data_IF_983489588087
#
_entry.id   IF_983489588087
#
_cell.length_a   1.000
_cell.length_b   1.000
_cell.length_c   1.000
_cell.angle_alpha   90.00
_cell.angle_beta   90.00
_cell.angle_gamma   90.00
#
_symmetry.space_group_name_H-M   'P 1'
#
loop_
_entity.id
_entity.type
_entity.pdbx_description
1 polymer ?
#
# COMPACT_ATOMS: atom_id res chain seq x y z
N UNK A 1 -9.81 -13.06 19.25
CA UNK A 1 -11.33 -13.34 19.21
C UNK A 1 -11.59 -15.31 19.52
N UNK A 2 -12.35 -15.35 20.66
CA UNK A 2 -12.40 -16.61 20.48
C UNK A 2 -14.06 -17.05 19.59
N UNK A 3 -13.85 -17.88 18.68
CA UNK A 3 -14.61 -18.25 17.86
C UNK A 3 -14.49 -19.82 18.24
N UNK A 4 -16.41 -20.08 17.82
CA UNK A 4 -16.55 -21.58 17.93
C UNK A 4 -16.36 -22.40 17.10
N UNK A 5 -15.54 -23.78 16.80
CA UNK A 5 -15.18 -24.62 15.80
C UNK A 5 -17.14 -25.29 15.45
N UNK A 6 -16.85 -25.42 14.11
CA UNK A 6 -18.24 -26.19 13.51
C UNK A 6 -17.99 -27.45 12.62
N UNK A 7 -18.60 -28.17 12.07
CA UNK A 7 -18.71 -28.65 11.11
C UNK A 7 -19.83 -28.54 10.04
N UNK A 8 -21.05 -28.01 10.90
CA UNK A 8 -22.18 -27.54 9.85
C UNK A 8 -23.13 -26.08 10.38
N UNK A 9 -23.29 -25.69 10.00
CA UNK A 9 -23.99 -24.08 9.96
C UNK A 9 -24.85 -24.45 11.35
N UNK A 10 -25.52 -25.63 11.99
CA UNK A 10 -26.34 -25.80 12.87
C UNK A 10 -25.85 -25.96 14.24
N UNK A 11 -24.04 -26.36 14.29
CA UNK A 11 -23.29 -25.86 14.97
C UNK A 11 -23.15 -25.07 15.64
N UNK A 12 -23.20 -23.49 15.18
CA UNK A 12 -23.18 -22.12 15.06
C UNK A 12 -24.35 -21.37 15.61
N UNK A 13 -24.47 -20.63 16.82
CA UNK A 13 -25.60 -20.09 17.10
C UNK A 13 -26.42 -19.34 16.35
N UNK A 14 -27.50 -19.09 16.38
CA UNK A 14 -28.40 -18.32 15.53
C UNK A 14 -27.67 -16.72 15.18
N UNK A 15 -27.71 -16.58 13.88
CA UNK A 15 -27.20 -15.56 13.06
C UNK A 15 -25.15 -15.95 12.97
N UNK A 16 -25.09 -16.96 13.17
CA UNK A 16 -23.90 -17.16 12.46
C UNK A 16 -23.75 -18.64 11.67
N UNK A 17 -22.71 -18.59 10.84
CA UNK A 17 -22.61 -19.50 9.47
C UNK A 17 -21.42 -20.38 10.03
N UNK A 18 -21.57 -21.22 9.03
CA UNK A 18 -19.45 -22.20 9.19
C UNK A 18 -19.44 -21.85 8.17
N UNK A 19 -18.20 -21.55 8.37
CA UNK A 19 -17.67 -20.79 7.19
C UNK A 19 -16.61 -21.96 6.97
N UNK A 20 -15.75 -22.34 5.96
CA UNK A 20 -14.52 -22.45 4.97
C UNK A 20 -13.53 -22.46 6.26
N UNK A 21 -12.98 -23.40 6.71
CA UNK A 21 -12.26 -23.33 7.84
C UNK A 21 -12.63 -24.01 8.99
N UNK A 22 -14.00 -24.68 9.50
CA UNK A 22 -15.19 -24.99 10.66
C UNK A 22 -15.10 -23.99 11.99
N UNK A 23 -15.23 -22.72 11.33
CA UNK A 23 -15.44 -21.73 12.68
C UNK A 23 -17.00 -21.00 12.38
N UNK A 24 -17.03 -20.93 13.16
CA UNK A 24 -18.47 -20.18 13.45
C UNK A 24 -18.65 -18.43 13.28
N UNK A 25 -18.72 -18.16 12.19
CA UNK A 25 -18.77 -16.80 11.50
C UNK A 25 -20.43 -15.93 11.73
N UNK A 26 -20.40 -14.25 12.05
CA UNK A 26 -21.35 -13.76 12.10
C UNK A 26 -22.07 -14.10 10.11
N UNK A 27 -23.50 -14.29 10.17
CA UNK A 27 -24.15 -14.90 9.00
C UNK A 27 -24.66 -13.58 8.66
N UNK A 28 -25.01 -13.37 7.19
CA UNK A 28 -26.19 -12.65 7.12
C UNK A 28 -26.67 -13.02 6.03
N UNK A 29 -28.16 -12.09 5.91
CA UNK A 29 -28.94 -11.77 4.32
C UNK A 29 -29.02 -10.80 3.74
N UNK A 30 -28.33 -9.76 4.41
CA UNK A 30 -28.25 -8.24 4.28
C UNK A 30 -27.18 -7.52 5.51
N UNK A 31 -27.15 -6.54 4.77
CA UNK A 31 -26.64 -5.44 5.92
C UNK A 31 -26.96 -5.03 6.61
N UNK A 32 -28.47 -5.25 7.26
CA UNK A 32 -28.29 -4.48 8.49
C UNK A 32 -28.44 -6.05 9.86
N UNK A 33 -28.13 -7.25 9.49
CA UNK A 33 -27.49 -8.08 10.39
C UNK A 33 -26.13 -7.65 10.88
N UNK A 34 -25.20 -6.73 10.15
CA UNK A 34 -23.73 -6.85 10.04
C UNK A 34 -23.46 -5.46 11.31
N UNK A 35 -24.47 -5.43 12.73
CA UNK A 35 -24.97 -4.49 12.70
C UNK A 35 -23.27 -4.26 13.88
N UNK A 36 -21.77 -4.82 14.06
CA UNK A 36 -21.39 -4.69 14.66
C UNK A 36 -19.50 -4.33 13.34
N UNK A 37 -19.76 -5.13 12.26
CA UNK A 37 -18.76 -4.74 11.37
C UNK A 37 -19.98 -4.88 9.74
N UNK A 38 -19.86 -4.05 9.32
CA UNK A 38 -20.00 -4.21 7.73
C UNK A 38 -21.06 -4.55 6.58
N UNK A 39 -20.93 -5.27 5.50
CA UNK A 39 -21.77 -5.36 4.45
C UNK A 39 -21.99 -6.91 4.76
N UNK A 40 -23.26 -7.34 3.92
CA UNK A 40 -23.28 -8.76 3.84
C UNK A 40 -22.71 -9.13 2.21
N UNK A 41 -21.83 -10.16 2.86
CA UNK A 41 -21.27 -10.72 1.40
C UNK A 41 -22.52 -12.07 0.63
N UNK A 42 -22.99 -12.00 0.12
CA UNK A 42 -24.00 -12.65 -0.29
C UNK A 42 -24.00 -14.04 -1.25
N UNK A 43 -22.43 -13.77 -1.47
CA UNK A 43 -21.81 -15.17 -1.74
C UNK A 43 -21.53 -15.71 -0.79
N UNK A 44 -20.94 -15.21 -0.06
CA UNK A 44 -20.67 -16.40 1.46
C UNK A 44 -21.52 -16.42 2.51
N UNK A 45 -22.63 -15.30 2.34
CA UNK A 45 -23.77 -15.27 3.29
C UNK A 45 -23.26 -14.41 5.14
N UNK A 46 -21.80 -13.85 4.99
CA UNK A 46 -21.05 -13.56 6.10
C UNK A 46 -20.95 -12.01 6.24
N UNK A 47 -20.85 -11.22 6.82
CA UNK A 47 -20.08 -9.55 7.79
C UNK A 47 -19.26 -9.73 7.46
N UNK A 48 -18.56 -8.29 6.54
CA UNK A 48 -17.45 -8.26 6.07
C UNK A 48 -17.19 -7.06 6.34
N UNK A 49 -16.08 -6.54 6.71
CA UNK A 49 -15.47 -5.06 7.02
C UNK A 49 -15.42 -4.35 5.69
N UNK A 50 -16.29 -3.20 5.36
CA UNK A 50 -16.28 -2.79 4.46
C UNK A 50 -15.24 -1.69 4.19
N UNK A 51 -14.70 -1.49 2.80
CA UNK A 51 -13.49 -0.27 2.72
C UNK A 51 -13.60 0.83 3.47
N UNK A 52 -12.64 0.65 4.18
CA UNK A 52 -11.57 1.87 5.02
C UNK A 52 -12.25 1.44 6.69
N UNK A 53 -12.82 0.41 6.99
CA UNK A 53 -12.88 -0.09 8.22
C UNK A 53 -11.35 -0.64 8.66
N UNK A 54 -10.95 -0.29 10.32
CA UNK A 54 -10.64 -1.11 10.70
C UNK A 54 -10.39 -2.24 11.01
N UNK A 55 -8.99 -2.52 10.59
CA UNK A 55 -8.58 -4.16 10.28
C UNK A 55 -7.07 -4.43 11.07
N UNK A 56 -6.82 -5.51 11.67
CA UNK A 56 -5.58 -5.75 12.42
C UNK A 56 -4.86 -7.27 11.28
N UNK A 57 -6.03 -7.60 10.44
CA UNK A 57 -5.38 -8.86 9.64
C UNK A 57 -6.65 -9.29 8.54
N UNK A 58 -6.26 -9.52 7.37
CA UNK A 58 -6.52 -9.83 5.69
C UNK A 58 -7.96 -10.35 6.08
N UNK A 59 -8.31 -11.63 6.64
CA UNK A 59 -9.38 -12.19 7.15
C UNK A 59 -10.58 -11.11 7.09
N UNK A 60 -10.27 -10.23 8.32
CA UNK A 60 -11.75 -9.21 8.34
C UNK A 60 -12.06 -8.31 7.00
N UNK A 61 -11.59 -8.79 6.20
CA UNK A 61 -11.57 -7.10 5.46
C UNK A 61 -12.64 -7.62 4.05
N UNK A 62 -13.35 -6.84 3.46
CA UNK A 62 -14.35 -7.75 2.53
C UNK A 62 -13.61 -7.29 0.92
N UNK A 63 -12.33 -6.28 1.01
CA UNK A 63 -11.60 -6.61 0.01
C UNK A 63 -10.49 -7.40 -0.06
N UNK A 64 -10.48 -8.79 1.28
CA UNK A 64 -9.63 -9.34 1.61
C UNK A 64 -8.06 -8.92 1.87
N UNK A 65 -8.00 -7.89 1.63
CA UNK A 65 -6.52 -6.86 2.15
C UNK A 65 -6.82 -6.05 3.57
N UNK A 66 -5.84 -6.51 4.34
CA UNK A 66 -5.72 -4.74 5.65
C UNK A 66 -4.07 -4.09 5.26
N UNK A 67 -4.20 -2.79 4.72
CA UNK A 67 -3.43 -1.89 5.00
C UNK A 67 -3.21 -1.75 5.96
N UNK A 68 -1.62 -2.56 6.99
CA UNK A 68 -1.45 -2.07 8.20
C UNK A 68 -0.19 -0.49 8.43
N UNK A 69 -0.50 -0.25 9.06
CA UNK A 69 0.02 0.87 9.70
C UNK A 69 1.71 0.91 9.70
N UNK A 70 2.36 -0.81 9.82
CA UNK A 70 3.22 -0.72 9.46
C UNK A 70 4.14 -1.31 8.61
N UNK A 71 3.19 -1.49 7.31
CA UNK A 71 3.74 -1.69 6.33
C UNK A 71 3.17 -0.54 4.99
N UNK A 72 1.80 -0.02 5.18
CA UNK A 72 1.41 1.26 4.56
C UNK A 72 1.30 2.43 4.76
N UNK A 73 1.38 2.58 6.15
CA UNK A 73 1.20 4.09 7.11
C UNK A 73 0.01 4.17 7.44
N UNK A 74 -0.93 3.16 7.46
CA UNK A 74 -2.43 3.07 7.59
C UNK A 74 -2.80 3.15 9.11
N UNK A 75 -3.06 4.07 9.65
CA UNK A 75 -2.82 3.92 11.64
C UNK A 75 -4.17 3.38 12.02
N UNK A 76 -3.89 1.90 12.54
CA UNK A 76 -5.41 1.53 13.52
C UNK A 76 -5.83 0.46 11.98
N UNK A 77 -4.94 0.40 10.92
CA UNK A 77 -5.18 -0.57 9.95
C UNK A 77 -6.38 -0.05 9.23
N UNK A 78 -6.24 -0.46 7.63
CA UNK A 78 -7.54 -0.22 6.86
C UNK A 78 -7.69 -1.03 5.62
N UNK A 79 -9.09 -1.80 5.78
CA UNK A 79 -9.77 -2.46 4.78
C UNK A 79 -9.77 -2.03 3.54
N UNK A 80 -9.39 -2.90 2.34
CA UNK A 80 -9.42 -2.08 1.09
C UNK A 80 -9.29 -4.00 -0.35
N UNK A 81 -9.95 -3.61 -0.84
CA UNK A 81 -10.01 -4.59 -2.29
C UNK A 81 -8.50 -3.96 -3.17
N UNK A 82 -8.39 -4.64 -3.56
CA UNK A 82 -7.64 -4.08 -5.10
C UNK A 82 -8.95 -4.00 -6.24
N UNK A 83 -8.23 -2.52 -7.27
CA UNK A 83 -9.64 -2.07 -8.01
C UNK A 83 -8.32 -2.10 -9.53
N UNK A 84 -9.20 -1.40 -11.15
CA UNK A 84 -8.15 -1.51 -11.89
C UNK A 84 -8.76 -2.45 -13.02
N UNK A 85 -7.74 -2.11 -13.87
CA UNK A 85 -7.72 -3.05 -15.39
C UNK A 85 -7.93 -4.00 -15.64
N UNK A 86 -9.19 -5.21 -15.21
CA UNK A 86 -9.28 -6.46 -14.93
C UNK A 86 -9.34 -7.34 -13.73
N UNK A 87 -9.13 -6.33 -12.50
CA UNK A 87 -9.27 -6.70 -11.41
C UNK A 87 -10.20 -6.49 -10.78
N UNK A 88 -11.69 -5.61 -10.95
CA UNK A 88 -13.27 -5.14 -10.77
C UNK A 88 -13.08 -4.01 -9.97
N UNK A 89 -14.02 -3.61 -9.62
CA UNK A 89 -14.90 -2.67 -8.74
C UNK A 89 -14.57 -2.76 -6.94
N UNK A 90 -14.13 -1.98 -6.61
CA UNK A 90 -14.22 -1.74 -5.34
C UNK A 90 -16.02 -2.30 -4.67
N UNK A 91 -16.18 -3.10 -4.41
CA UNK A 91 -16.99 -4.06 -3.54
C UNK A 91 -17.76 -3.59 -2.46
N UNK A 92 -16.75 -2.82 -1.42
CA UNK A 92 -17.16 -2.09 -0.31
C UNK A 92 -17.69 -0.65 -0.63
N UNK A 93 -18.49 0.12 -1.85
CA UNK A 93 -18.32 1.14 -1.78
C UNK A 93 -17.15 2.15 -1.61
N UNK A 94 -16.03 1.29 -1.90
CA UNK A 94 -14.92 2.69 -2.42
C UNK A 94 -14.69 2.95 -3.41
N UNK A 95 -14.33 4.13 -3.46
CA UNK A 95 -13.66 4.84 -5.08
C UNK A 95 -12.11 4.31 -4.93
N UNK A 96 -11.88 3.69 -6.28
CA UNK A 96 -10.60 3.00 -6.71
C UNK A 96 -10.00 4.47 -6.94
N UNK A 97 -8.51 4.17 -6.25
CA UNK A 97 -7.59 5.28 -6.64
C UNK A 97 -6.35 4.49 -7.16
N UNK A 98 -5.88 4.87 -7.91
CA UNK A 98 -4.76 4.70 -8.63
C UNK A 98 -3.91 4.84 -9.18
N UNK A 99 -2.62 4.92 -8.42
CA UNK A 99 -1.15 5.93 -8.72
C UNK A 99 -0.97 6.59 -10.26
N UNK A 100 -0.66 7.75 -10.25
CA UNK A 100 -0.52 7.67 -12.16
C UNK A 100 0.70 6.99 -12.38
N UNK A 101 0.39 6.21 -13.69
CA UNK A 101 1.54 5.28 -14.36
C UNK A 101 1.01 3.88 -13.88
N UNK A 102 0.32 3.56 -12.55
CA UNK A 102 -0.20 2.38 -12.69
C UNK A 102 -1.67 1.60 -13.40
N UNK A 103 -1.83 0.48 -13.25
CA UNK A 103 -2.75 -0.36 -13.91
C UNK A 103 -3.69 -0.82 -12.85
N UNK A 104 -3.35 -1.18 -11.32
CA UNK A 104 -3.96 -1.70 -10.13
C UNK A 104 -3.88 -0.43 -9.46
N UNK A 105 -4.93 -0.11 -8.66
CA UNK A 105 -5.01 0.68 -7.26
C UNK A 105 -5.90 -0.27 -6.29
N UNK A 106 -6.08 0.54 -4.96
CA UNK A 106 -6.97 0.22 -3.90
C UNK A 106 -7.85 1.04 -3.88
N UNK A 107 -8.76 0.47 -3.10
CA UNK A 107 -10.22 0.86 -2.70
C UNK A 107 -10.30 1.52 -1.47
N UNK A 108 -9.98 3.11 -1.48
CA UNK A 108 -10.61 3.87 -0.67
C UNK A 108 -12.10 4.52 -0.43
N UNK A 109 -12.31 4.95 1.02
CA UNK A 109 -13.39 4.72 1.20
C UNK A 109 -14.04 6.76 0.41
N UNK A 110 -15.02 7.16 -0.32
CA UNK A 110 -15.47 8.17 -0.88
C UNK A 110 -15.37 8.95 0.29
N UNK A 111 -15.45 10.43 0.29
CA UNK A 111 -16.29 11.06 1.25
C UNK A 111 -15.88 13.09 0.29
N UNK A 112 -16.85 13.73 1.26
CA UNK A 112 -16.59 15.04 0.79
C UNK A 112 -16.45 15.72 1.83
N UNK A 113 -16.05 15.67 3.24
CA UNK A 113 -15.46 16.27 4.38
C UNK A 113 -14.63 15.59 4.70
N UNK A 114 -13.86 15.80 5.94
CA UNK A 114 -12.89 15.22 6.66
C UNK A 114 -13.95 13.85 7.98
N UNK A 115 -14.87 14.99 8.32
CA UNK A 115 -15.99 14.08 9.19
C UNK A 115 -16.87 12.96 8.32
N UNK A 116 -16.56 12.46 7.15
CA UNK A 116 -16.36 10.93 6.29
C UNK A 116 -15.87 10.41 6.47
N UNK A 117 -14.69 10.74 6.99
CA UNK A 117 -13.46 9.72 7.07
C UNK A 117 -13.23 9.00 8.83
N UNK A 118 -12.71 8.30 8.53
CA UNK A 118 -12.94 7.62 10.11
C UNK A 118 -11.46 8.61 10.97
N UNK A 119 -12.18 8.44 12.19
CA UNK A 119 -10.91 9.46 13.42
C UNK A 119 -9.59 8.97 12.66
N UNK A 120 -8.63 10.05 12.90
CA UNK A 120 -7.33 10.03 12.21
C UNK A 120 -7.42 9.66 10.64
N UNK A 121 -8.40 10.27 10.15
CA UNK A 121 -8.31 10.50 8.59
C UNK A 121 -8.75 11.16 7.99
N UNK A 122 -8.41 11.85 7.04
CA UNK A 122 -8.74 12.88 5.73
C UNK A 122 -9.42 12.82 4.81
N UNK A 123 -10.32 14.08 4.52
CA UNK A 123 -10.60 13.69 3.24
C UNK A 123 -9.63 14.87 1.87
N UNK A 124 -9.09 13.75 1.03
CA UNK A 124 -8.05 14.29 0.28
C UNK A 124 -9.09 15.14 -1.26
N UNK A 125 -8.35 15.93 -1.68
CA UNK A 125 -8.55 16.04 -3.11
C UNK A 125 -9.21 15.60 -4.04
N UNK A 126 -8.68 14.08 -3.91
CA UNK A 126 -9.73 13.46 -4.92
C UNK A 126 -10.65 12.65 -4.26
N UNK A 127 -11.37 12.78 -3.45
CA UNK A 127 -12.87 12.76 -2.33
C UNK A 127 -12.83 11.13 -2.30
N UNK A 128 -10.90 10.87 -1.77
CA UNK A 128 -11.20 9.80 -0.47
C UNK A 128 -10.39 9.95 0.53
N UNK A 129 -10.14 8.89 1.42
CA UNK A 129 -10.03 8.69 2.74
C UNK A 129 -9.06 8.56 2.71
N UNK A 130 -7.79 9.34 3.38
CA UNK A 130 -6.17 8.86 3.62
C UNK A 130 -5.70 9.21 5.03
N UNK A 131 -4.78 8.70 5.63
CA UNK A 131 -4.09 8.43 6.67
C UNK A 131 -3.78 10.29 7.57
N UNK A 132 -4.68 10.90 8.25
CA UNK A 132 -4.22 13.00 8.14
C UNK A 132 -3.11 12.50 9.27
N UNK A 133 -2.50 13.82 9.19
CA UNK A 133 -1.43 15.03 10.19
C UNK A 133 -1.47 15.78 10.47
N UNK A 134 -0.96 16.35 11.56
CA UNK A 134 -0.19 17.65 11.43
C UNK A 134 0.96 17.84 11.69
N UNK A 135 1.56 16.63 11.49
CA UNK A 135 3.51 16.78 12.29
C UNK A 135 3.41 15.71 11.94
N UNK A 136 5.30 15.02 10.98
CA UNK A 136 5.43 14.13 11.16
C UNK A 136 5.52 12.85 11.58
N UNK A 137 5.20 12.97 13.15
CA UNK A 137 5.85 12.73 14.33
C UNK A 137 4.09 11.37 14.15
N UNK A 138 3.00 11.91 13.77
CA UNK A 138 1.77 10.97 13.51
C UNK A 138 1.63 10.18 12.04
N UNK A 139 2.56 10.69 11.44
CA UNK A 139 2.59 9.75 10.58
C UNK A 139 3.87 8.48 10.66
N UNK A 140 3.59 7.44 9.70
CA UNK A 140 4.72 5.96 10.26
C UNK A 140 6.28 5.90 9.51
N UNK A 141 6.88 5.22 10.21
CA UNK A 141 8.19 5.16 9.63
C UNK A 141 8.30 5.01 7.79
N UNK A 142 9.09 6.01 7.46
CA UNK A 142 8.98 5.93 5.73
C UNK A 142 8.05 7.51 5.16
N UNK A 143 7.01 7.99 6.32
CA UNK A 143 6.16 9.10 5.88
C UNK A 143 6.25 10.31 6.50
N UNK A 144 5.73 11.29 5.90
CA UNK A 144 6.22 12.45 5.82
C UNK A 144 4.45 13.04 5.94
N UNK A 145 4.51 14.15 7.12
CA UNK A 145 3.27 15.32 6.76
C UNK A 145 3.07 15.82 5.90
N UNK A 146 2.45 15.68 4.53
CA UNK A 146 2.30 16.61 4.27
C UNK A 146 1.85 18.12 4.03
N UNK A 147 1.82 19.35 3.16
CA UNK A 147 1.44 20.60 4.01
C UNK A 147 -0.13 20.39 2.99
N UNK A 148 -1.29 19.32 2.91
CA UNK A 148 -2.55 18.63 2.75
C UNK A 148 -3.12 18.30 3.62
N UNK A 149 -2.51 18.27 5.05
CA UNK A 149 -2.08 17.23 5.91
C UNK A 149 -2.54 15.87 5.99
N UNK A 150 -1.57 15.22 4.82
CA UNK A 150 -1.85 13.54 4.50
C UNK A 150 -0.58 13.33 4.41
N UNK A 151 -0.40 11.91 5.53
CA UNK A 151 0.81 11.25 5.39
C UNK A 151 0.90 10.62 4.06
N UNK A 152 2.02 11.12 3.26
CA UNK A 152 2.25 11.12 2.26
C UNK A 152 3.61 10.15 2.38
N UNK A 153 4.48 9.62 1.31
CA UNK A 153 5.57 9.26 1.31
C UNK A 153 6.64 10.85 0.76
N UNK A 154 7.67 10.56 1.78
CA UNK A 154 8.22 11.82 1.37
C UNK A 154 8.57 12.53 -0.09
N UNK A 155 7.76 13.31 -0.39
CA UNK A 155 7.95 14.18 -1.84
C UNK A 155 9.74 14.18 -2.08
N UNK A 156 10.34 14.93 -0.75
CA UNK A 156 11.70 15.30 -1.06
C UNK A 156 12.24 14.25 -0.17
N UNK A 157 12.44 13.41 -0.98
CA UNK A 157 13.16 12.10 -1.55
C UNK A 157 14.89 12.74 -1.26
N UNK A 158 15.47 12.04 -0.53
CA UNK A 158 16.86 12.93 0.27
C UNK A 158 17.96 13.31 -1.07
N UNK A 159 19.01 14.29 -1.04
CA UNK A 159 19.43 14.60 -2.16
C UNK A 159 20.99 13.66 -2.94
N UNK A 160 20.43 12.53 -2.67
CA UNK A 160 21.35 11.35 -3.01
C UNK A 160 20.56 11.10 -3.95
N UNK A 161 21.41 11.48 -5.31
CA UNK A 161 20.97 10.66 -6.87
C UNK A 161 20.77 9.11 -6.66
N UNK A 162 20.36 8.78 -7.73
CA UNK A 162 20.65 7.43 -8.24
C UNK A 162 21.48 7.06 -8.41
N UNK A 163 21.94 5.69 -8.08
CA UNK A 163 23.56 5.01 -7.65
C UNK A 163 24.28 5.92 -6.36
N UNK A 164 23.84 6.85 -5.61
CA UNK A 164 24.24 7.40 -4.25
C UNK A 164 24.13 6.54 -3.50
N UNK A 165 25.25 6.63 -2.00
CA UNK A 165 25.27 5.90 -0.92
C UNK A 165 23.71 6.03 0.28
N UNK A 166 23.52 5.02 0.96
CA UNK A 166 21.83 5.75 1.52
C UNK A 166 22.20 4.58 2.84
N UNK A 167 21.23 4.78 3.72
CA UNK A 167 21.09 4.25 5.00
C UNK A 167 19.58 3.82 4.94
N UNK A 168 18.95 5.06 4.00
CA UNK A 168 17.38 4.96 4.56
C UNK A 168 16.89 5.27 3.45
N UNK A 169 15.24 4.71 3.06
CA UNK A 169 14.90 5.36 1.46
C UNK A 169 14.88 7.19 1.48
N UNK A 170 14.22 8.07 2.74
CA UNK A 170 14.34 9.24 2.76
C UNK A 170 15.89 9.83 2.62
N UNK A 171 16.97 9.36 2.15
CA UNK A 171 17.95 9.64 2.07
C UNK A 171 18.28 9.63 0.34
N UNK A 172 17.31 9.56 -0.26
CA UNK A 172 17.46 8.87 -1.95
C UNK A 172 16.66 9.50 -2.49
N UNK A 173 16.70 10.79 -3.72
CA UNK A 173 16.23 11.45 -4.75
C UNK A 173 15.35 10.62 -5.37
N UNK A 174 15.15 9.35 -6.00
CA UNK A 174 14.10 8.46 -5.93
C UNK A 174 13.26 7.89 -5.44
N UNK A 175 13.65 8.03 -3.23
CA UNK A 175 12.57 7.61 -2.83
C UNK A 175 12.97 5.97 -2.10
N UNK A 176 14.11 5.02 -2.45
CA UNK A 176 14.17 3.87 -2.40
C UNK A 176 15.83 4.09 -2.15
N UNK A 177 15.66 2.86 -1.33
CA UNK A 177 17.44 3.00 -0.87
C UNK A 177 17.42 1.31 -0.61
N UNK A 178 18.18 -0.09 -2.03
CA UNK A 178 18.53 -0.99 -1.96
C UNK A 178 20.04 -1.10 -0.78
N UNK A 179 18.96 -2.03 0.17
CA UNK A 179 20.46 -2.27 1.32
C UNK A 179 21.37 -3.20 0.65
N UNK A 180 22.45 -3.09 1.78
CA UNK A 180 22.83 -4.45 1.71
C UNK A 180 22.88 -6.00 1.79
N UNK A 181 21.18 -5.95 2.40
CA UNK A 181 20.26 -7.25 2.23
C UNK A 181 19.97 -7.71 0.91
N UNK A 182 19.63 -6.65 0.56
CA UNK A 182 19.33 -6.99 -1.18
C UNK A 182 20.66 -6.62 -2.39
N UNK A 183 22.10 -6.84 -1.67
CA UNK A 183 23.71 -7.02 -2.55
C UNK A 183 23.90 -5.79 -2.91
N UNK A 184 24.04 -4.72 -2.35
CA UNK A 184 24.17 -3.33 -2.90
C UNK A 184 24.82 -2.69 -1.24
N UNK A 185 26.32 -2.94 -1.32
CA UNK A 185 26.86 -2.30 -0.52
C UNK A 185 27.00 -1.31 -0.28
N UNK A 186 26.80 -0.59 0.84
CA UNK A 186 26.55 0.56 1.95
C UNK A 186 25.63 1.51 1.24
N UNK A 187 24.86 1.18 0.57
CA UNK A 187 23.02 0.85 0.18
C UNK A 187 23.27 1.71 -1.12
N UNK A 188 21.78 1.59 -1.98
CA UNK A 188 21.91 1.87 -3.47
C UNK A 188 20.71 2.94 -3.25
N UNK A 189 21.02 4.29 -3.54
CA UNK A 189 19.53 5.10 -4.13
C UNK A 189 18.92 4.51 -5.92
N UNK A 190 17.78 4.45 -5.60
CA UNK A 190 17.37 4.43 -7.07
C UNK A 190 15.58 4.95 -6.77
N UNK A 191 14.87 4.80 -7.84
CA UNK A 191 13.15 5.57 -7.88
C UNK A 191 12.49 4.13 -9.42
N UNK A 192 11.29 4.15 -8.90
CA UNK A 192 10.76 3.69 -10.02
C UNK A 192 10.71 4.30 -11.61
N UNK A 193 11.00 4.33 -12.63
CA UNK A 193 10.98 4.72 -13.91
C UNK A 193 10.58 4.03 -14.90
N UNK A 194 10.05 5.12 -15.91
CA UNK A 194 9.52 4.72 -17.11
C UNK A 194 10.71 4.61 -18.64
N UNK A 195 10.69 3.61 -19.26
CA UNK A 195 12.14 4.01 -20.35
C UNK A 195 11.91 5.02 -21.47
N UNK A 196 12.92 6.00 -21.44
CA UNK A 196 12.58 7.07 -22.55
C UNK A 196 11.56 8.58 -21.45
N UNK A 197 11.37 8.52 -20.24
CA UNK A 197 11.32 9.53 -19.55
C UNK A 197 12.25 9.60 -18.41
N UNK A 198 12.32 10.88 -18.49
CA UNK A 198 13.27 11.76 -17.26
C UNK A 198 12.56 11.83 -15.74
N UNK A 199 12.98 10.09 -15.40
CA UNK A 199 12.48 10.30 -14.13
C UNK A 199 13.17 9.70 -12.93
N UNK A 200 14.70 9.55 -13.88
CA UNK A 200 15.72 9.20 -12.62
C UNK A 200 16.32 10.53 -12.42
N UNK A 201 16.66 10.66 -10.88
CA UNK A 201 16.86 11.92 -10.30
C UNK A 201 18.80 11.89 -9.94
N UNK A 202 19.04 13.02 -11.05
CA UNK A 202 20.45 13.09 -11.06
C UNK A 202 20.99 12.42 -12.19
N UNK A 203 20.28 11.46 -12.98
CA UNK A 203 20.57 11.28 -14.60
C UNK A 203 20.75 9.94 -15.28
N UNK A 204 20.57 9.15 -14.68
CA UNK A 204 20.84 7.76 -14.46
C UNK A 204 19.57 7.08 -15.62
N UNK A 205 19.99 6.19 -16.37
CA UNK A 205 19.44 4.76 -16.98
C UNK A 205 18.25 4.12 -16.45
N UNK A 206 17.00 4.11 -17.32
CA UNK A 206 15.87 3.54 -16.45
C UNK A 206 16.10 1.73 -17.16
N UNK A 207 16.35 0.99 -15.92
CA UNK A 207 16.50 -0.19 -15.97
C UNK A 207 15.27 -1.43 -16.23
N UNK A 208 14.72 -1.30 -16.79
CA UNK A 208 13.82 -2.61 -16.79
C UNK A 208 13.78 -4.45 -16.37
N UNK A 209 13.13 -4.65 -15.16
CA UNK A 209 13.40 -6.36 -14.77
C UNK A 209 12.51 -6.76 -16.41
N UNK A 210 12.49 -8.28 -16.19
CA UNK A 210 11.70 -9.28 -16.69
C UNK A 210 10.16 -9.18 -17.04
N UNK A 211 9.44 -8.44 -16.07
CA UNK A 211 8.43 -8.37 -15.67
C UNK A 211 8.03 -6.55 -16.53
N UNK A 212 8.58 -5.30 -16.63
CA UNK A 212 8.63 -4.62 -17.05
C UNK A 212 8.63 -3.40 -16.20
N UNK A 213 8.72 -3.52 -14.92
CA UNK A 213 9.55 -2.54 -14.24
C UNK A 213 10.55 -1.98 -13.59
N UNK A 214 10.55 -0.71 -13.72
CA UNK A 214 11.70 0.26 -14.09
C UNK A 214 12.28 0.72 -12.80
N UNK A 215 13.84 0.43 -13.12
CA UNK A 215 14.47 0.95 -11.33
C UNK A 215 15.60 1.83 -12.46
N UNK A 216 15.67 3.03 -11.94
CA UNK A 216 16.80 3.79 -11.70
C UNK A 216 17.92 3.23 -11.48
N UNK A 217 19.15 3.21 -12.51
CA UNK A 217 20.48 2.28 -12.23
C UNK A 217 21.45 3.70 -12.49
N UNK A 218 22.40 4.38 -11.61
CA UNK A 218 23.35 5.36 -12.26
C UNK A 218 23.97 4.75 -13.77
N UNK A 219 24.46 5.47 -14.75
CA UNK A 219 25.04 4.82 -16.04
C UNK A 219 26.73 4.81 -16.11
N UNK A 220 27.50 4.38 -16.54
CA UNK A 220 28.82 4.38 -16.30
C UNK A 220 29.49 3.94 -17.45
N UNK A 221 30.40 4.51 -18.13
CA UNK A 221 31.36 4.03 -19.06
C UNK A 221 32.55 2.76 -18.72
N UNK A 222 32.84 3.30 -17.69
CA UNK A 222 33.90 1.97 -17.13
C UNK A 222 33.58 1.77 -15.63
N UNK A 223 34.28 0.74 -14.57
CA UNK A 223 33.99 0.34 -13.43
C UNK A 223 34.71 1.75 -12.43
N UNK A 224 35.50 2.68 -13.07
CA UNK A 224 35.97 3.98 -12.66
C UNK A 224 34.55 5.09 -12.44
N UNK A 225 33.67 4.67 -12.96
CA UNK A 225 32.83 5.57 -12.85
C UNK A 225 31.77 5.30 -12.08
N UNK A 226 31.79 4.32 -11.56
CA UNK A 226 30.71 3.17 -10.40
C UNK A 226 32.02 3.96 -9.15
N UNK A 227 30.56 3.57 -7.93
CA UNK A 227 31.31 4.13 -6.47
C UNK A 227 32.27 2.66 -5.88
N UNK A 228 33.13 2.57 -5.23
CA UNK A 228 33.93 1.14 -4.68
C UNK A 228 32.86 0.39 -3.99
N UNK A 229 32.93 -0.52 -4.63
CA UNK A 229 32.21 -2.08 -4.47
C UNK A 229 30.88 -2.17 -5.63
N UNK A 230 31.03 -1.13 -6.45
CA UNK A 230 30.09 -1.72 -7.94
C UNK A 230 31.04 -1.32 -9.23
N UNK A 231 30.31 -1.96 -10.47
CA UNK A 231 31.36 -2.26 -11.27
C UNK A 231 30.43 -2.20 -12.57
N UNK A 232 30.74 -1.29 -13.48
CA UNK A 232 30.21 -1.04 -14.96
C UNK A 232 29.93 -2.25 -15.24
N UNK A 233 28.58 -2.83 -15.87
CA UNK A 233 28.21 -3.74 -16.41
C UNK A 233 26.49 -3.49 -17.07
N UNK A 234 27.05 -3.43 -18.84
CA UNK A 234 26.39 -3.03 -19.70
C UNK A 234 25.68 -1.81 -19.76
N UNK A 235 26.44 -0.82 -19.13
CA UNK A 235 26.74 0.97 -19.03
C UNK A 235 25.91 1.29 -17.76
N UNK A 236 25.81 0.56 -16.78
CA UNK A 236 25.14 0.81 -15.55
C UNK A 236 26.00 0.02 -13.74
N UNK A 237 25.63 0.58 -13.20
CA UNK A 237 26.99 0.82 -11.59
C UNK A 237 25.73 -0.52 -11.34
N UNK A 238 26.42 -1.57 -10.88
CA UNK A 238 25.62 -2.71 -10.57
C UNK A 238 26.63 -4.02 -9.98
#
# INVERSE_FOLDING_TARGET
MCAAECETSDDCRDGYACIAGGVCWPSCTSDAQCTEVGVCDDYWDACYSPDGSACTEDSVCSGEWCLSQAQYGFPGGYCSGFCGDGIGECTGGGTCYIDPGDTTGICLTPCAADSDCRDGYICDADNTCWPGCTSDAQCSDGYVCSPTGRCDPPTETGDGADGDACAADSDCAGGFCFSEADGFPGGYCTGPCTPGADDCAGGGYCALDGEGNGVCAAECETSDDCREGYACSSGLCQ
#
